data_IF_520312317690
#
_entry.id   IF_520312317690
#
_cell.length_a   1.000
_cell.length_b   1.000
_cell.length_c   1.000
_cell.angle_alpha   90.00
_cell.angle_beta   90.00
_cell.angle_gamma   90.00
#
_symmetry.space_group_name_H-M   'P 1'
#
loop_
_entity.id
_entity.type
_entity.pdbx_description
1 polymer ?
#
# COMPACT_ATOMS: atom_id res chain seq x y z
N UNK A 1 23.33 -32.98 15.15
CA UNK A 1 22.23 -32.31 15.27
C UNK A 1 22.12 -31.50 14.01
N UNK A 2 21.09 -31.55 13.58
CA UNK A 2 21.31 -30.57 12.37
C UNK A 2 20.32 -29.17 12.48
N UNK A 3 20.69 -28.16 12.93
CA UNK A 3 20.68 -26.93 13.20
C UNK A 3 19.20 -26.38 13.00
N UNK A 4 18.04 -26.70 13.74
CA UNK A 4 16.58 -26.55 13.22
C UNK A 4 16.63 -24.66 13.03
N UNK A 5 16.17 -24.21 11.65
CA UNK A 5 16.22 -23.06 11.38
C UNK A 5 15.11 -22.10 12.14
N UNK A 6 15.33 -21.07 13.13
CA UNK A 6 14.88 -20.07 13.62
C UNK A 6 13.76 -18.91 13.38
N UNK A 7 12.49 -19.38 13.49
CA UNK A 7 11.79 -18.45 12.99
C UNK A 7 11.51 -17.51 13.40
N UNK A 8 11.18 -16.38 13.61
CA UNK A 8 10.16 -15.71 14.08
C UNK A 8 9.01 -14.97 13.08
N UNK A 9 7.53 -15.00 13.61
CA UNK A 9 6.40 -15.00 13.16
C UNK A 9 5.92 -13.51 12.85
N UNK A 10 5.53 -12.50 12.86
CA UNK A 10 4.73 -11.34 12.57
C UNK A 10 3.36 -11.36 12.61
N UNK A 11 2.89 -10.78 12.92
CA UNK A 11 1.14 -10.83 12.94
C UNK A 11 0.57 -9.78 13.51
N UNK A 12 -0.51 -9.59 12.76
CA UNK A 12 -1.55 -8.38 13.24
C UNK A 12 -2.09 -9.18 14.59
N UNK A 13 -3.37 -8.26 15.34
CA UNK A 13 -3.89 -8.45 16.47
C UNK A 13 -5.04 -10.01 15.89
N UNK A 14 -5.22 -9.63 14.91
CA UNK A 14 -6.51 -10.69 14.23
C UNK A 14 -5.82 -12.38 14.32
N UNK A 15 -4.48 -12.30 13.62
CA UNK A 15 -4.11 -13.49 13.78
C UNK A 15 -3.52 -13.44 14.56
N UNK A 16 -2.80 -12.92 15.32
CA UNK A 16 -2.59 -13.18 16.71
C UNK A 16 -3.26 -13.42 17.73
N UNK A 17 -4.77 -13.66 17.63
CA UNK A 17 -5.44 -14.43 18.06
C UNK A 17 -6.07 -13.28 19.76
N UNK A 18 -5.62 -12.05 19.12
CA UNK A 18 -5.65 -11.36 20.56
C UNK A 18 -7.44 -10.69 20.74
N UNK A 19 -7.05 -10.26 18.90
CA UNK A 19 -9.06 -9.42 19.01
C UNK A 19 -9.02 -9.25 17.64
N UNK A 20 -10.39 -8.54 17.05
CA UNK A 20 -11.01 -7.89 16.01
C UNK A 20 -9.96 -6.43 15.86
N UNK A 21 -11.13 -5.85 15.22
CA UNK A 21 -10.87 -4.20 15.53
C UNK A 21 -10.70 -3.48 16.85
N UNK A 22 -11.74 -3.98 17.79
CA UNK A 22 -11.16 -3.73 19.07
C UNK A 22 -10.14 -3.55 20.15
N UNK A 23 -9.40 -4.49 19.17
CA UNK A 23 -7.73 -4.72 19.74
C UNK A 23 -6.43 -4.42 18.99
N UNK A 24 -7.01 -3.52 17.58
CA UNK A 24 -6.38 -2.77 16.73
C UNK A 24 -5.05 -2.11 17.21
N UNK A 25 -5.62 -1.11 18.68
CA UNK A 25 -4.37 -0.33 19.24
C UNK A 25 -4.06 -1.00 20.48
N UNK A 26 -3.02 -1.93 20.40
CA UNK A 26 -2.22 -2.79 21.02
C UNK A 26 -1.06 -2.47 20.31
N UNK A 27 0.41 -1.94 21.83
CA UNK A 27 1.29 -2.20 21.23
C UNK A 27 2.17 -3.37 21.00
N UNK A 28 3.30 -3.25 20.13
CA UNK A 28 4.03 -4.57 19.96
C UNK A 28 4.06 -5.68 21.19
N UNK A 29 3.76 -6.83 20.69
CA UNK A 29 4.43 -7.79 21.89
C UNK A 29 4.58 -9.03 21.76
N UNK A 30 5.69 -10.00 22.48
CA UNK A 30 6.30 -11.12 22.15
C UNK A 30 5.45 -12.14 22.98
N UNK A 31 5.07 -13.39 22.23
CA UNK A 31 4.54 -14.05 22.06
C UNK A 31 6.07 -15.81 22.29
N UNK A 32 5.76 -16.25 23.20
CA UNK A 32 6.45 -17.83 22.98
C UNK A 32 6.26 -18.59 22.16
N UNK A 33 6.59 -19.67 21.01
CA UNK A 33 6.00 -20.19 20.25
C UNK A 33 4.79 -19.46 18.98
N UNK A 34 4.59 -20.79 18.19
CA UNK A 34 3.90 -20.25 17.32
C UNK A 34 2.19 -19.92 17.38
N UNK A 35 1.30 -19.16 16.52
CA UNK A 35 0.22 -18.44 16.98
C UNK A 35 -0.36 -18.53 15.92
N UNK A 36 -2.15 -18.95 15.52
CA UNK A 36 -3.00 -18.76 14.79
C UNK A 36 -2.20 -19.60 13.30
N UNK A 37 -1.81 -18.70 12.20
CA UNK A 37 -1.63 -19.67 11.16
C UNK A 37 0.04 -19.81 10.94
N UNK A 38 1.07 -19.01 12.16
CA UNK A 38 1.94 -19.90 12.72
C UNK A 38 1.63 -21.37 13.16
N UNK A 39 0.49 -21.90 13.32
CA UNK A 39 0.33 -23.41 13.98
C UNK A 39 0.46 -24.11 12.87
N UNK A 40 0.14 -23.67 11.84
CA UNK A 40 0.15 -24.56 10.13
C UNK A 40 1.45 -24.43 9.76
N UNK A 41 2.26 -23.52 9.79
CA UNK A 41 3.44 -23.39 9.29
C UNK A 41 4.53 -24.34 9.86
N UNK A 42 4.48 -24.06 11.09
CA UNK A 42 5.34 -24.61 12.25
C UNK A 42 5.44 -26.37 12.03
N UNK A 43 3.92 -26.74 12.17
CA UNK A 43 3.56 -28.18 11.79
C UNK A 43 4.32 -28.62 10.74
N UNK A 44 4.60 -27.83 9.37
CA UNK A 44 4.38 -28.43 8.18
C UNK A 44 5.72 -28.37 7.85
N UNK A 45 6.69 -27.26 8.65
CA UNK A 45 7.77 -26.88 8.46
C UNK A 45 8.93 -28.53 9.23
N UNK A 46 8.14 -29.09 10.67
CA UNK A 46 8.37 -30.05 11.07
C UNK A 46 9.85 -29.97 11.76
N UNK A 47 11.02 -30.98 11.64
CA UNK A 47 12.35 -30.76 11.70
C UNK A 47 13.07 -29.70 11.16
N UNK A 48 12.86 -29.19 10.12
CA UNK A 48 13.88 -28.14 9.20
C UNK A 48 13.61 -26.86 9.86
N UNK A 49 12.69 -26.50 11.14
CA UNK A 49 12.10 -25.25 11.02
C UNK A 49 11.46 -24.95 12.27
N UNK A 50 11.53 -24.31 12.99
CA UNK A 50 10.68 -23.51 14.22
C UNK A 50 10.34 -22.05 14.57
N UNK A 51 9.23 -22.34 14.95
CA UNK A 51 8.71 -20.59 15.38
C UNK A 51 8.85 -20.58 16.37
N UNK A 52 10.22 -19.84 16.91
CA UNK A 52 10.55 -20.13 18.20
C UNK A 52 9.34 -18.43 19.20
N UNK A 53 9.63 -17.67 18.45
CA UNK A 53 8.70 -16.64 18.93
C UNK A 53 8.02 -15.82 18.41
N UNK A 54 6.56 -15.80 18.13
CA UNK A 54 5.88 -14.70 17.35
C UNK A 54 5.64 -13.27 17.88
N UNK A 55 5.81 -12.26 17.24
CA UNK A 55 5.33 -10.77 17.42
C UNK A 55 3.81 -10.64 16.92
N UNK A 56 3.53 -10.10 17.58
CA UNK A 56 2.20 -9.65 17.72
C UNK A 56 2.18 -7.92 18.05
N UNK A 57 1.35 -6.78 16.96
CA UNK A 57 0.85 -5.56 17.04
C UNK A 57 -0.31 -5.22 16.47
N UNK A 58 -1.39 -4.38 16.77
CA UNK A 58 -2.34 -3.79 16.41
C UNK A 58 -1.78 -3.32 15.14
N UNK A 59 -2.91 -3.08 14.38
CA UNK A 59 -2.61 -2.52 13.13
C UNK A 59 -3.38 -0.86 13.18
N UNK A 60 -3.68 -0.36 14.11
CA UNK A 60 -4.05 0.86 14.11
C UNK A 60 -2.79 1.68 15.35
N UNK A 61 -2.53 0.64 16.43
CA UNK A 61 -0.99 1.34 16.67
C UNK A 61 -0.24 1.36 16.08
N UNK A 62 0.30 0.31 15.37
CA UNK A 62 1.72 0.28 14.11
C UNK A 62 1.71 1.14 13.77
N UNK A 63 0.14 2.24 13.05
CA UNK A 63 -0.05 2.93 11.91
C UNK A 63 0.31 3.95 12.52
N UNK A 64 -0.37 4.84 13.61
CA UNK A 64 -0.44 5.58 14.83
C UNK A 64 0.77 6.38 15.19
N UNK A 65 1.52 4.65 15.55
CA UNK A 65 2.97 5.15 16.45
C UNK A 65 4.31 4.22 16.14
N UNK A 66 4.32 5.03 14.12
CA UNK A 66 5.39 4.16 14.06
C UNK A 66 6.77 3.66 13.90
N UNK A 67 7.60 5.57 14.92
CA UNK A 67 8.72 4.91 15.06
C UNK A 67 8.67 4.21 16.41
N UNK A 68 7.96 4.18 17.38
CA UNK A 68 7.86 3.42 18.19
C UNK A 68 7.46 1.71 18.24
N UNK A 69 6.93 1.61 17.19
CA UNK A 69 6.45 0.33 16.83
C UNK A 69 7.73 -0.40 16.09
N UNK A 70 8.48 0.35 14.95
CA UNK A 70 9.79 -0.04 14.57
C UNK A 70 11.12 -0.30 15.25
N UNK A 71 11.15 0.79 16.56
CA UNK A 71 12.00 0.94 17.40
C UNK A 71 12.04 -0.94 18.25
N UNK A 72 10.47 -0.52 19.08
CA UNK A 72 10.72 -2.33 19.89
C UNK A 72 10.84 -3.04 19.01
N UNK A 73 10.21 -3.67 18.21
CA UNK A 73 9.90 -4.62 17.19
C UNK A 73 11.92 -5.10 16.82
N UNK A 74 12.39 -4.17 16.19
CA UNK A 74 13.51 -4.54 15.71
C UNK A 74 14.54 -5.15 17.20
N UNK A 75 14.37 -4.59 18.43
CA UNK A 75 14.70 -4.77 19.84
C UNK A 75 13.87 -6.31 20.24
N UNK A 76 13.24 -6.57 19.80
CA UNK A 76 12.93 -8.07 19.88
C UNK A 76 13.62 -9.00 19.10
N UNK A 77 13.85 -8.32 17.67
CA UNK A 77 14.44 -9.37 16.78
C UNK A 77 15.59 -9.18 17.17
N UNK A 78 16.30 -8.01 17.36
CA UNK A 78 17.85 -8.62 18.29
C UNK A 78 18.00 -8.79 19.25
N UNK A 79 17.53 -9.45 19.90
CA UNK A 79 17.40 -10.33 21.12
C UNK A 79 16.86 -11.64 20.70
N UNK A 80 16.00 -12.02 20.02
CA UNK A 80 16.01 -13.35 19.36
C UNK A 80 16.71 -13.77 18.80
N UNK A 81 17.36 -13.32 17.66
CA UNK A 81 18.20 -13.59 16.32
C UNK A 81 17.56 -14.86 15.82
N UNK A 82 16.43 -14.77 15.13
CA UNK A 82 15.75 -15.18 13.80
C UNK A 82 17.09 -15.58 12.77
N UNK A 83 16.60 -16.55 12.21
CA UNK A 83 17.40 -16.81 10.99
C UNK A 83 16.51 -16.76 9.94
N UNK A 84 15.20 -16.90 9.92
CA UNK A 84 15.00 -16.48 9.41
C UNK A 84 13.25 -15.24 9.72
N UNK A 85 12.65 -14.43 9.33
CA UNK A 85 11.48 -13.85 9.44
C UNK A 85 10.34 -14.66 8.30
N UNK A 86 8.99 -14.72 9.44
CA UNK A 86 7.56 -14.23 8.27
C UNK A 86 7.04 -13.33 8.68
N UNK A 87 6.44 -12.71 8.04
CA UNK A 87 5.31 -11.48 8.57
C UNK A 87 4.21 -12.06 7.39
N UNK A 88 3.32 -12.03 8.29
CA UNK A 88 1.48 -12.13 7.64
C UNK A 88 1.39 -13.60 7.60
N UNK A 89 0.38 -14.00 6.79
CA UNK A 89 0.13 -13.83 5.36
C UNK A 89 -1.28 -11.86 5.65
N UNK A 90 -0.83 -11.16 4.97
CA UNK A 90 -1.26 -9.73 4.53
C UNK A 90 -2.74 -10.25 4.19
N UNK A 91 -2.79 -11.05 2.97
CA UNK A 91 -4.14 -10.67 2.25
C UNK A 91 -4.47 -9.09 1.13
N UNK A 92 -5.40 -8.86 1.27
CA UNK A 92 -6.11 -7.48 1.00
C UNK A 92 -5.98 -6.24 2.01
N UNK A 93 -5.46 -7.32 3.48
CA UNK A 93 -5.38 -5.74 4.53
C UNK A 93 -4.71 -5.03 4.56
N UNK A 94 -4.93 -3.76 4.13
CA UNK A 94 -4.20 -2.51 3.16
C UNK A 94 -3.09 -2.28 4.64
N UNK A 95 -3.38 -1.98 5.93
CA UNK A 95 -2.94 -1.36 7.26
C UNK A 95 -1.66 -2.30 7.53
N UNK A 96 -2.17 -3.44 7.49
CA UNK A 96 -1.63 -4.73 8.18
C UNK A 96 -0.56 -5.64 6.98
N UNK A 97 -0.57 -5.01 5.75
CA UNK A 97 0.17 -5.46 4.68
C UNK A 97 1.26 -4.32 4.58
N UNK A 98 0.80 -3.31 4.83
CA UNK A 98 2.63 -1.81 4.68
C UNK A 98 3.01 -1.99 6.07
N UNK A 99 2.14 -2.95 7.36
CA UNK A 99 3.22 -3.19 8.75
C UNK A 99 3.54 -4.42 8.28
N UNK A 100 2.97 -5.13 7.53
CA UNK A 100 4.12 -6.76 7.31
C UNK A 100 5.48 -5.92 6.59
N UNK A 101 5.39 -5.45 5.57
CA UNK A 101 5.88 -4.59 4.64
C UNK A 101 7.49 -3.99 5.49
N UNK A 102 7.09 -2.71 6.55
CA UNK A 102 8.01 -2.08 7.20
C UNK A 102 8.50 -2.93 8.38
N UNK A 103 7.78 -3.85 8.21
CA UNK A 103 8.99 -4.81 9.30
C UNK A 103 10.10 -5.95 8.48
N UNK A 104 9.45 -6.12 7.50
CA UNK A 104 10.51 -6.75 6.63
C UNK A 104 11.14 -6.17 6.16
N UNK A 105 11.53 -4.41 5.81
CA UNK A 105 12.09 -3.87 5.42
C UNK A 105 13.49 -3.68 7.04
N UNK A 106 13.12 -3.53 8.10
CA UNK A 106 13.65 -3.34 9.37
C UNK A 106 14.55 -4.66 9.27
N UNK A 107 13.87 -5.83 9.22
CA UNK A 107 14.34 -7.32 8.92
C UNK A 107 15.43 -7.04 8.26
N UNK A 108 15.40 -7.42 6.99
CA UNK A 108 16.24 -6.95 5.87
C UNK A 108 17.52 -6.19 6.01
N UNK A 109 17.16 -4.46 6.10
CA UNK A 109 18.01 -3.30 5.73
C UNK A 109 19.23 -3.13 6.93
N UNK A 110 18.36 -3.81 8.51
CA UNK A 110 18.75 -3.23 9.56
C UNK A 110 19.44 -4.31 10.41
N UNK A 111 19.07 -5.97 10.03
CA UNK A 111 19.91 -6.89 11.04
C UNK A 111 20.17 -7.93 10.47
N UNK A 112 20.02 -7.70 8.46
CA UNK A 112 20.19 -9.14 7.61
C UNK A 112 19.84 -10.21 7.42
N UNK A 113 18.77 -10.21 7.91
CA UNK A 113 17.48 -11.16 7.93
C UNK A 113 16.36 -11.17 7.05
N UNK A 114 16.47 -12.34 5.78
CA UNK A 114 15.68 -12.59 4.88
C UNK A 114 14.04 -13.17 5.70
N UNK A 115 13.24 -12.49 4.59
CA UNK A 115 11.66 -12.45 5.04
C UNK A 115 10.94 -13.22 3.85
N UNK A 116 9.72 -14.11 4.31
CA UNK A 116 9.13 -14.63 3.69
C UNK A 116 7.95 -13.99 3.98
N UNK A 117 6.66 -13.60 2.86
CA UNK A 117 5.16 -13.40 3.40
C UNK A 117 4.33 -14.05 2.53
N UNK A 118 3.40 -13.34 2.69
CA UNK A 118 2.26 -13.99 2.10
C UNK A 118 1.02 -12.80 1.59
N UNK A 119 0.89 -12.36 0.43
CA UNK A 119 0.20 -10.67 0.44
C UNK A 119 -0.69 -10.72 -1.02
N UNK A 120 -1.77 -9.94 -0.93
CA UNK A 120 -2.51 -9.59 -2.31
C UNK A 120 -1.90 -8.93 -3.42
N UNK A 121 -1.96 -8.99 -4.28
CA UNK A 121 -1.30 -8.33 -5.12
C UNK A 121 -1.46 -6.78 -5.32
N UNK A 122 -2.55 -6.78 -4.80
CA UNK A 122 -2.93 -5.19 -5.17
C UNK A 122 -3.02 -4.61 -3.59
N UNK A 123 -2.46 -5.16 -2.56
CA UNK A 123 -2.25 -4.75 -1.34
C UNK A 123 -1.05 -3.44 -1.32
N UNK A 124 -1.30 -2.24 -0.64
CA UNK A 124 0.04 -1.29 -0.76
C UNK A 124 1.05 -1.94 -0.51
N UNK A 125 1.26 -2.53 0.75
CA UNK A 125 2.31 -3.57 1.21
C UNK A 125 2.96 -3.92 -0.02
N UNK A 126 2.64 -4.49 -0.61
CA UNK A 126 3.50 -5.39 -1.70
C UNK A 126 4.50 -4.44 -2.59
N UNK A 127 3.96 -3.34 -3.25
CA UNK A 127 4.50 -2.15 -4.09
C UNK A 127 5.65 -1.16 -3.27
N UNK A 128 5.27 -1.20 -2.28
CA UNK A 128 5.88 -0.30 -1.49
C UNK A 128 7.44 -1.03 -0.60
N UNK A 129 7.07 -2.54 -0.05
CA UNK A 129 7.85 -3.25 0.10
C UNK A 129 8.39 -4.19 -0.49
N UNK A 130 8.65 -4.84 -2.30
CA UNK A 130 8.63 -5.47 -2.64
C UNK A 130 9.94 -6.16 -2.44
N UNK A 131 10.98 -5.40 -3.12
CA UNK A 131 12.62 -5.25 -2.49
C UNK A 131 12.66 -6.55 -0.96
N UNK A 132 11.85 -6.02 -0.43
CA UNK A 132 12.42 -6.46 1.23
C UNK A 132 12.02 -7.72 1.62
N UNK A 133 11.36 -8.70 0.54
CA UNK A 133 10.97 -9.56 1.15
C UNK A 133 10.66 -10.62 0.30
N UNK A 134 10.36 -11.87 0.34
CA UNK A 134 10.07 -13.10 -0.63
C UNK A 134 8.49 -12.87 -0.72
N UNK A 135 7.47 -12.64 -0.85
CA UNK A 135 6.48 -12.10 -1.30
C UNK A 135 5.85 -13.41 -1.84
N UNK A 136 5.00 -14.06 -1.66
CA UNK A 136 4.15 -15.17 -2.35
C UNK A 136 2.68 -14.66 -2.15
N UNK A 137 1.93 -14.65 -3.56
CA UNK A 137 0.62 -14.24 -3.79
C UNK A 137 -0.15 -15.01 -3.00
N UNK A 138 -1.26 -14.40 -1.90
CA UNK A 138 -2.37 -14.96 -1.74
C UNK A 138 -3.51 -14.28 -2.34
N UNK A 139 -4.85 -15.16 -2.02
CA UNK A 139 -6.47 -14.25 -2.04
C UNK A 139 -6.62 -13.19 -1.25
N UNK A 140 -7.69 -12.41 -1.86
CA UNK A 140 -7.80 -11.41 -1.20
C UNK A 140 -8.12 -11.52 0.31
N UNK A 141 -8.52 -12.30 0.65
CA UNK A 141 -9.26 -12.32 2.46
C UNK A 141 -8.57 -13.86 2.81
N UNK A 142 -8.49 -13.73 4.26
CA UNK A 142 -8.17 -14.98 4.94
C UNK A 142 -8.79 -15.94 4.84
N UNK A 143 -10.09 -16.34 4.16
CA UNK A 143 -10.90 -17.21 3.55
C UNK A 143 -10.25 -18.14 2.97
N UNK A 144 -8.88 -17.50 2.11
CA UNK A 144 -8.03 -18.69 1.14
C UNK A 144 -6.54 -18.72 1.95
N UNK A 145 -6.73 -18.83 3.39
CA UNK A 145 -5.18 -19.00 4.33
C UNK A 145 -5.23 -20.68 3.96
N UNK A 146 -5.93 -21.13 3.45
CA UNK A 146 -5.89 -22.89 3.19
C UNK A 146 -5.10 -22.98 1.58
N UNK A 147 -4.98 -22.38 1.10
CA UNK A 147 -3.99 -22.18 -0.48
C UNK A 147 -2.67 -21.02 0.18
N UNK A 148 -2.96 -20.06 0.84
CA UNK A 148 -2.02 -18.79 0.97
C UNK A 148 -0.15 -20.06 1.95
N UNK A 149 -0.85 -20.54 2.72
CA UNK A 149 0.22 -21.16 3.71
C UNK A 149 0.71 -22.46 3.08
N UNK A 150 0.54 -23.54 2.36
CA UNK A 150 1.12 -24.15 1.23
C UNK A 150 2.84 -23.41 0.52
N UNK A 151 1.78 -22.61 -0.01
CA UNK A 151 3.25 -21.47 -0.79
C UNK A 151 3.50 -21.07 -0.28
N UNK A 152 3.29 -20.63 0.99
CA UNK A 152 4.48 -19.73 1.76
C UNK A 152 5.82 -20.85 2.52
N UNK A 153 4.87 -22.25 2.27
CA UNK A 153 5.83 -23.40 3.26
C UNK A 153 6.87 -23.80 2.34
N UNK A 154 6.33 -23.84 0.56
CA UNK A 154 7.32 -24.43 -0.19
C UNK A 154 8.69 -23.05 -0.29
N UNK A 155 8.62 -21.95 -0.41
CA UNK A 155 9.44 -20.72 -0.52
C UNK A 155 10.28 -20.99 0.64
N UNK A 156 10.01 -20.99 1.97
CA UNK A 156 10.70 -21.64 3.29
C UNK A 156 11.15 -22.62 3.20
N UNK A 157 10.81 -23.62 2.81
CA UNK A 157 11.89 -25.26 2.16
C UNK A 157 12.75 -24.81 1.18
N UNK A 158 12.64 -24.32 0.17
CA UNK A 158 13.44 -24.28 -0.34
C UNK A 158 14.78 -23.25 -0.35
N UNK A 159 13.90 -22.36 0.49
CA UNK A 159 15.23 -21.41 1.28
C UNK A 159 15.90 -22.00 2.31
N UNK A 160 15.17 -22.78 2.67
CA UNK A 160 16.49 -24.05 3.23
C UNK A 160 17.13 -24.88 2.80
N UNK A 161 16.89 -25.38 1.80
CA UNK A 161 17.40 -26.64 0.87
C UNK A 161 18.69 -25.54 0.02
N UNK A 162 18.37 -23.96 -0.34
CA UNK A 162 19.48 -23.55 -0.97
C UNK A 162 20.33 -22.99 -0.33
N UNK A 163 20.39 -22.84 1.15
CA UNK A 163 20.85 -21.92 2.15
C UNK A 163 20.74 -20.34 1.87
N UNK A 164 19.69 -19.98 2.18
CA UNK A 164 19.05 -18.73 1.45
C UNK A 164 19.04 -18.19 0.16
N UNK A 165 19.94 -19.09 -0.59
CA UNK A 165 20.69 -18.37 -1.87
C UNK A 165 18.77 -18.95 -2.98
N UNK A 166 17.90 -18.44 -3.07
CA UNK A 166 16.78 -18.49 -3.50
C UNK A 166 16.67 -18.07 -5.18
N UNK A 167 15.88 -19.03 -6.27
CA UNK A 167 16.13 -18.43 -7.55
C UNK A 167 15.38 -17.41 -7.90
N UNK A 168 15.35 -17.64 -9.01
CA UNK A 168 13.82 -16.14 -9.80
C UNK A 168 12.75 -16.85 -9.12
N UNK A 169 11.94 -15.52 -9.45
CA UNK A 169 10.53 -15.50 -8.82
C UNK A 169 9.34 -16.63 -9.89
N UNK A 170 9.82 -17.04 -11.21
CA UNK A 170 9.31 -18.12 -11.84
C UNK A 170 9.76 -18.95 -11.42
N UNK A 171 10.52 -19.64 -10.95
CA UNK A 171 11.55 -20.86 -10.27
C UNK A 171 10.58 -21.16 -9.38
N UNK A 172 10.73 -20.27 -8.27
CA UNK A 172 10.55 -20.62 -6.48
C UNK A 172 9.02 -20.33 -6.52
N UNK A 173 8.85 -19.79 -7.06
CA UNK A 173 7.31 -19.34 -6.67
C UNK A 173 6.52 -18.16 -6.39
N UNK A 174 7.34 -17.17 -6.25
CA UNK A 174 7.48 -15.75 -4.92
C UNK A 174 7.14 -14.86 -6.01
N UNK A 175 6.59 -13.83 -5.91
CA UNK A 175 6.04 -12.49 -6.72
C UNK A 175 7.32 -11.57 -7.01
N UNK A 176 7.29 -11.42 -8.21
CA UNK A 176 8.80 -10.43 -8.65
C UNK A 176 9.03 -8.94 -7.84
N UNK A 177 10.59 -9.36 -7.11
CA UNK A 177 11.10 -8.42 -6.00
C UNK A 177 11.35 -6.79 -6.65
N UNK A 178 11.33 -6.72 -7.96
CA UNK A 178 11.99 -5.20 -8.64
C UNK A 178 13.30 -5.15 -8.57
N UNK A 179 14.25 -6.28 -8.19
CA UNK A 179 15.91 -6.58 -8.21
C UNK A 179 16.29 -6.67 -9.46
N UNK A 180 17.24 -6.19 -10.09
CA UNK A 180 17.75 -6.77 -11.16
C UNK A 180 19.60 -7.46 -10.76
N UNK A 181 19.80 -8.60 -11.03
CA UNK A 181 20.59 -9.74 -10.80
C UNK A 181 21.41 -9.51 -12.20
N UNK A 182 22.42 -9.51 -12.48
CA UNK A 182 23.49 -9.84 -13.72
C UNK A 182 23.54 -11.21 -13.62
N UNK A 183 22.90 -12.33 -14.95
CA UNK A 183 23.32 -13.37 -15.02
C UNK A 183 23.88 -13.97 -16.41
N UNK A 184 24.15 -15.07 -16.24
CA UNK A 184 24.86 -15.47 -17.68
C UNK A 184 23.69 -16.27 -18.69
N UNK A 185 23.18 -15.59 -19.45
CA UNK A 185 22.46 -16.04 -20.37
C UNK A 185 23.24 -17.31 -21.33
N UNK A 186 22.42 -18.48 -21.77
CA UNK A 186 22.96 -19.17 -23.03
C UNK A 186 23.48 -19.12 -23.90
N UNK A 187 22.37 -17.96 -24.62
CA UNK A 187 22.34 -17.21 -25.55
C UNK A 187 22.47 -15.84 -25.56
N UNK A 188 23.56 -15.31 -26.70
CA UNK A 188 24.00 -13.90 -26.99
C UNK A 188 22.69 -12.69 -26.97
N UNK A 189 22.53 -11.52 -26.14
CA UNK A 189 21.33 -10.87 -26.03
C UNK A 189 20.85 -10.51 -27.28
N UNK A 190 21.57 -10.08 -28.58
CA UNK A 190 21.13 -10.26 -29.92
C UNK A 190 20.35 -10.89 -30.68
N UNK A 191 20.78 -11.96 -30.33
CA UNK A 191 20.25 -13.76 -30.49
C UNK A 191 18.83 -13.72 -29.97
N UNK A 192 18.75 -13.79 -29.03
CA UNK A 192 17.25 -13.40 -27.93
C UNK A 192 16.27 -12.30 -28.52
N UNK A 193 17.29 -11.23 -28.62
CA UNK A 193 16.17 -10.35 -29.14
C UNK A 193 15.39 -9.94 -30.55
N UNK A 194 16.49 -10.61 -31.30
CA UNK A 194 15.97 -10.64 -32.86
C UNK A 194 14.71 -12.38 -32.33
N UNK A 195 14.72 -13.05 -32.39
CA UNK A 195 14.05 -14.20 -32.20
C UNK A 195 12.64 -13.85 -31.17
N UNK A 196 12.39 -12.60 -30.14
CA UNK A 196 11.65 -12.11 -29.50
C UNK A 196 10.61 -11.12 -30.30
N UNK A 197 11.78 -10.23 -31.16
CA UNK A 197 10.61 -9.75 -32.76
C UNK A 197 10.39 -10.53 -33.64
N UNK A 198 11.18 -11.34 -34.33
CA UNK A 198 10.64 -12.63 -35.11
C UNK A 198 9.18 -13.25 -34.76
N UNK A 199 9.28 -13.70 -33.24
CA UNK A 199 8.04 -13.92 -33.00
C UNK A 199 6.64 -13.01 -32.68
N UNK A 200 7.73 -11.80 -32.68
CA UNK A 200 6.09 -10.52 -32.25
C UNK A 200 5.99 -10.25 -33.72
N UNK A 201 6.51 -10.44 -34.53
CA UNK A 201 6.24 -9.94 -36.32
C UNK A 201 5.35 -11.32 -36.47
N UNK A 202 5.21 -12.17 -36.50
CA UNK A 202 4.76 -13.84 -36.66
C UNK A 202 3.37 -13.73 -36.13
N UNK A 203 3.36 -12.93 -34.81
CA UNK A 203 1.94 -12.67 -34.12
C UNK A 203 1.97 -14.45 -33.31
N UNK A 204 3.47 -15.13 -32.95
CA UNK A 204 3.35 -15.97 -31.85
C UNK A 204 3.20 -15.04 -30.55
N UNK A 205 3.30 -15.78 -29.67
CA UNK A 205 3.51 -15.79 -28.11
C UNK A 205 5.53 -15.48 -28.05
N UNK A 206 5.04 -14.32 -27.06
CA UNK A 206 6.45 -14.22 -26.38
C UNK A 206 6.76 -13.40 -25.30
N UNK A 207 8.13 -13.88 -24.64
CA UNK A 207 8.18 -13.47 -23.09
C UNK A 207 9.12 -12.28 -23.51
N UNK A 208 8.72 -10.95 -22.52
CA UNK A 208 9.73 -10.03 -22.37
C UNK A 208 10.54 -10.47 -21.41
N UNK A 209 11.94 -10.05 -21.74
CA UNK A 209 12.73 -9.99 -20.70
C UNK A 209 12.93 -8.78 -19.99
N UNK A 210 12.13 -7.54 -20.39
CA UNK A 210 11.93 -6.08 -19.87
C UNK A 210 10.64 -5.98 -19.68
N UNK A 211 10.27 -6.36 -18.91
CA UNK A 211 8.58 -6.06 -18.68
C UNK A 211 8.42 -4.69 -18.40
N UNK A 212 8.03 -3.26 -19.23
CA UNK A 212 7.30 -2.23 -19.06
C UNK A 212 6.81 -2.50 -17.91
N UNK A 213 6.66 -1.08 -16.86
CA UNK A 213 5.89 -1.21 -15.52
C UNK A 213 4.34 -0.96 -16.74
N UNK A 214 3.57 -1.30 -16.35
CA UNK A 214 2.06 -1.39 -16.05
C UNK A 214 1.45 -0.20 -16.17
N UNK A 215 1.30 0.86 -16.81
CA UNK A 215 0.78 1.90 -16.02
C UNK A 215 -0.85 1.94 -15.84
N UNK A 216 -1.72 2.20 -15.37
CA UNK A 216 -3.21 2.41 -14.89
C UNK A 216 -3.48 3.42 -16.61
N UNK A 217 -3.99 3.21 -17.68
CA UNK A 217 -4.78 4.07 -18.71
C UNK A 217 -5.99 4.13 -18.81
N UNK A 218 -6.50 4.94 -18.46
CA UNK A 218 -7.56 6.07 -18.63
C UNK A 218 -7.78 6.13 -19.80
N UNK A 219 -8.55 6.56 -21.07
CA UNK A 219 -8.82 6.61 -21.96
C UNK A 219 -9.56 7.74 -21.45
N UNK A 220 -9.02 9.24 -22.46
CA UNK A 220 -9.49 10.38 -21.77
C UNK A 220 -10.63 10.34 -22.27
N UNK A 221 -11.38 11.68 -21.54
CA UNK A 221 -13.17 11.96 -22.35
C UNK A 221 -13.32 12.61 -23.29
N UNK A 222 -13.96 13.03 -24.26
CA UNK A 222 -13.87 14.12 -25.01
C UNK A 222 -13.38 15.49 -24.36
N UNK A 223 -12.96 16.64 -24.79
CA UNK A 223 -12.68 18.13 -24.38
C UNK A 223 -13.64 18.64 -24.13
N UNK A 224 -14.06 19.17 -23.24
CA UNK A 224 -15.39 20.45 -23.09
C UNK A 224 -14.76 21.81 -24.07
N UNK A 225 -16.11 21.56 -24.64
CA UNK A 225 -16.45 22.89 -25.84
C UNK A 225 -16.80 24.36 -25.35
N UNK A 226 -17.06 24.63 -24.30
CA UNK A 226 -17.35 25.95 -23.59
C UNK A 226 -17.38 25.98 -22.17
N UNK A 227 -16.16 26.24 -22.00
CA UNK A 227 -16.06 26.31 -20.55
C UNK A 227 -16.87 27.70 -20.07
N UNK A 228 -17.27 28.30 -20.55
CA UNK A 228 -18.08 29.69 -19.96
C UNK A 228 -19.04 29.58 -19.46
N UNK A 229 -19.97 28.09 -19.96
CA UNK A 229 -21.22 27.51 -19.24
C UNK A 229 -20.77 26.40 -18.97
N UNK A 230 -19.55 26.15 -17.94
CA UNK A 230 -19.00 24.86 -17.60
C UNK A 230 -19.43 25.21 -16.19
N UNK A 231 -20.18 24.08 -15.27
CA UNK A 231 -19.83 23.59 -13.75
C UNK A 231 -18.53 23.07 -13.31
N UNK A 232 -17.95 23.59 -12.81
CA UNK A 232 -16.32 23.16 -12.06
C UNK A 232 -16.32 22.45 -10.90
N UNK A 233 -16.04 21.43 -10.63
CA UNK A 233 -15.87 21.29 -8.94
C UNK A 233 -14.18 20.89 -8.63
N UNK A 234 -14.07 21.44 -7.75
CA UNK A 234 -12.43 20.83 -7.03
C UNK A 234 -12.99 19.34 -5.81
N UNK A 235 -12.01 19.00 -6.17
CA UNK A 235 -11.94 17.56 -5.73
C UNK A 235 -9.98 17.71 -4.75
N UNK A 236 -9.81 17.42 -3.79
CA UNK A 236 -8.44 16.86 -3.40
C UNK A 236 -7.88 16.03 -2.73
N UNK A 237 -6.86 15.46 -3.14
CA UNK A 237 -6.47 13.93 -1.94
C UNK A 237 -4.91 14.79 -1.51
N UNK A 238 -5.27 16.24 -1.11
CA UNK A 238 -3.78 16.97 -0.06
C UNK A 238 -4.60 16.66 1.17
N UNK A 239 -5.90 16.31 1.40
CA UNK A 239 -6.72 16.54 2.61
C UNK A 239 -6.65 17.89 3.22
N UNK A 240 -7.00 19.03 2.93
CA UNK A 240 -7.47 20.70 3.10
C UNK A 240 -8.89 20.23 3.78
N UNK A 241 -9.01 20.44 4.94
CA UNK A 241 -10.33 20.23 5.45
C UNK A 241 -10.62 21.94 6.31
N UNK A 242 -11.77 22.18 6.53
CA UNK A 242 -12.05 23.09 7.37
C UNK A 242 -11.48 23.04 8.58
N UNK A 243 -11.15 24.19 9.56
CA UNK A 243 -10.16 24.11 10.79
C UNK A 243 -10.85 23.16 11.89
N UNK A 244 -10.14 22.24 12.54
CA UNK A 244 -10.52 21.23 13.64
C UNK A 244 -11.05 20.12 13.16
N UNK A 245 -11.09 19.45 11.60
CA UNK A 245 -11.20 19.25 11.01
C UNK A 245 -12.45 18.02 11.38
N UNK A 246 -13.88 19.01 10.98
CA UNK A 246 -15.06 18.29 11.49
C UNK A 246 -15.42 17.16 11.65
N UNK A 247 -15.18 16.46 10.56
CA UNK A 247 -15.25 15.14 10.01
C UNK A 247 -14.00 13.79 10.92
N UNK A 248 -13.29 14.05 11.50
CA UNK A 248 -12.07 13.83 11.98
C UNK A 248 -11.54 12.81 10.65
N UNK A 249 -11.16 13.00 9.38
CA UNK A 249 -10.85 12.06 8.67
C UNK A 249 -9.37 12.22 9.64
N UNK A 250 -9.17 10.84 9.01
CA UNK A 250 -7.55 9.99 9.28
C UNK A 250 -6.58 10.98 8.47
N UNK A 251 -5.02 11.56 9.36
CA UNK A 251 -3.83 11.47 8.48
C UNK A 251 -3.58 10.59 7.40
N UNK A 252 -3.67 9.44 7.45
CA UNK A 252 -3.39 8.24 6.82
C UNK A 252 -4.08 7.13 6.61
N UNK A 253 -4.40 6.19 5.81
CA UNK A 253 -5.34 5.56 5.62
C UNK A 253 -7.14 5.75 5.82
N UNK A 254 -7.38 6.84 5.68
CA UNK A 254 -8.87 6.95 6.21
C UNK A 254 -9.61 6.30 5.28
N UNK A 255 -10.57 5.75 6.36
CA UNK A 255 -11.26 5.51 5.77
C UNK A 255 -12.94 6.17 5.50
N UNK A 256 -12.71 7.33 5.09
CA UNK A 256 -14.02 8.37 4.99
C UNK A 256 -13.06 9.49 3.94
N UNK A 257 -14.21 10.31 3.67
CA UNK A 257 -13.54 11.69 2.68
C UNK A 257 -14.51 12.49 3.16
N UNK A 258 -14.11 13.85 2.86
CA UNK A 258 -15.14 14.62 3.70
C UNK A 258 -15.26 15.51 2.38
N UNK A 259 -17.07 16.06 2.49
CA UNK A 259 -17.75 17.06 1.41
C UNK A 259 -18.04 18.50 2.56
N UNK A 260 -17.43 19.82 1.77
CA UNK A 260 -17.59 20.77 2.63
C UNK A 260 -18.25 21.72 1.23
N UNK A 261 -18.89 22.98 1.91
CA UNK A 261 -19.12 24.25 1.53
C UNK A 261 -17.90 24.98 1.29
N UNK A 262 -18.58 25.67 -0.37
CA UNK A 262 -17.87 27.05 -0.79
C UNK A 262 -18.68 27.94 -0.40
N UNK A 263 -19.67 27.58 -0.57
CA UNK A 263 -21.33 29.26 -0.56
C UNK A 263 -19.98 30.60 0.59
N UNK A 264 -20.16 31.21 -0.24
CA UNK A 264 -19.27 32.68 0.61
C UNK A 264 -18.17 32.59 0.63
N UNK A 265 -17.18 31.79 0.05
CA UNK A 265 -15.76 31.12 0.41
C UNK A 265 -14.74 32.02 -0.44
N UNK A 266 -14.30 32.81 -0.90
CA UNK A 266 -13.14 33.32 -1.74
C UNK A 266 -11.87 32.98 -1.63
N UNK A 267 -11.50 32.68 -0.68
CA UNK A 267 -10.21 32.28 0.31
C UNK A 267 -10.06 31.42 1.15
N UNK A 268 -8.97 30.20 1.23
CA UNK A 268 -8.85 29.14 1.97
C UNK A 268 -7.97 29.96 2.81
N UNK A 269 -7.82 30.58 3.73
CA UNK A 269 -7.34 31.18 5.12
C UNK A 269 -6.98 29.90 5.93
N UNK A 270 -5.44 30.86 6.80
CA UNK A 270 -5.26 29.59 7.93
C UNK A 270 -6.01 30.05 8.99
N UNK A 271 -7.59 30.59 9.44
CA UNK A 271 -8.15 30.72 10.17
C UNK A 271 -9.49 29.89 10.03
N UNK A 272 -9.24 29.17 8.74
CA UNK A 272 -11.02 28.49 8.27
C UNK A 272 -10.24 27.32 8.06
N UNK A 273 -9.57 27.00 7.48
CA UNK A 273 -8.63 25.44 7.18
C UNK A 273 -7.86 25.48 7.64
N UNK A 274 -7.35 24.09 7.45
CA UNK A 274 -5.81 22.84 7.68
C UNK A 274 -5.77 21.68 7.01
N UNK A 275 -4.51 21.35 7.37
CA UNK A 275 -4.12 20.16 6.68
C UNK A 275 -4.82 18.86 7.70
N UNK A 276 -5.32 17.48 7.18
CA UNK A 276 -5.45 16.69 7.93
C UNK A 276 -4.76 15.62 6.94
N UNK A 277 -3.96 15.77 5.96
CA UNK A 277 -2.92 14.78 5.24
C UNK A 277 -1.32 14.54 5.79
N UNK A 278 -1.22 13.73 6.26
CA UNK A 278 0.03 12.89 7.07
C UNK A 278 1.26 12.62 6.56
N UNK A 279 1.33 13.18 4.87
CA UNK A 279 2.14 12.09 4.12
C UNK A 279 3.22 14.00 3.68
N UNK A 280 2.84 14.89 3.94
CA UNK A 280 3.72 16.26 3.64
C UNK A 280 3.58 17.21 4.86
N UNK A 281 4.64 18.17 4.51
CA UNK A 281 4.54 19.32 5.75
C UNK A 281 3.76 20.45 5.38
N UNK A 282 2.50 20.75 6.23
CA UNK A 282 1.39 20.93 6.25
C UNK A 282 1.54 22.39 6.52
N UNK A 283 2.81 23.17 6.75
CA UNK A 283 2.91 24.76 7.40
C UNK A 283 2.87 25.41 5.98
N UNK A 284 3.01 25.50 5.11
CA UNK A 284 2.58 26.14 3.92
C UNK A 284 1.01 26.28 3.47
N UNK A 285 1.03 24.84 3.35
CA UNK A 285 -0.58 24.77 3.21
C UNK A 285 -1.77 25.18 4.40
N UNK A 286 -1.11 25.06 5.32
CA UNK A 286 -2.18 25.83 6.72
C UNK A 286 -2.07 26.93 6.75
N UNK A 287 -1.01 27.76 6.22
CA UNK A 287 -0.39 29.24 6.04
C UNK A 287 -1.68 29.89 4.72
N UNK A 288 -1.74 29.36 3.96
CA UNK A 288 -2.38 29.24 2.89
C UNK A 288 -3.34 27.72 2.23
N UNK A 289 -4.24 27.69 2.35
CA UNK A 289 -4.89 26.22 1.62
C UNK A 289 -4.79 25.97 0.63
N UNK A 290 -5.58 27.58 -0.62
CA UNK A 290 -5.43 27.58 -2.08
C UNK A 290 -4.43 26.92 -2.73
N UNK A 291 -2.91 26.86 -1.75
CA UNK A 291 -2.01 26.21 -2.58
C UNK A 291 -1.66 24.40 -2.81
N UNK A 292 -2.95 23.78 -2.16
CA UNK A 292 -3.66 22.86 -2.38
C UNK A 292 -4.42 22.79 -2.97
N UNK A 293 -5.60 23.49 -2.96
CA UNK A 293 -7.00 23.49 -3.23
C UNK A 293 -7.30 24.87 -3.47
N UNK A 294 -7.10 25.35 -4.78
CA UNK A 294 -7.13 26.63 -5.53
C UNK A 294 -8.57 27.14 -5.88
N UNK A 295 -8.92 27.59 -4.49
CA UNK A 295 -10.31 28.41 -4.49
C UNK A 295 -10.52 29.73 -5.32
N UNK A 296 -9.20 30.77 -4.62
CA UNK A 296 -9.09 32.19 -4.92
C UNK A 296 -8.89 32.21 -6.44
N UNK A 297 -8.19 31.18 -7.33
CA UNK A 297 -8.15 31.43 -8.53
C UNK A 297 -8.91 30.88 -9.13
N UNK A 298 -10.31 29.86 -8.91
CA UNK A 298 -11.26 29.68 -9.54
C UNK A 298 -12.65 30.49 -9.37
N UNK A 299 -12.60 31.28 -8.49
CA UNK A 299 -13.38 32.13 -8.16
C UNK A 299 -13.12 33.50 -8.81
N UNK A 300 -11.91 33.81 -9.34
CA UNK A 300 -11.60 34.47 -10.36
C UNK A 300 -11.86 33.99 -11.68
N UNK A 301 -11.75 33.45 -11.96
CA UNK A 301 -11.91 32.87 -13.26
C UNK A 301 -13.74 32.79 -13.27
N UNK A 302 -14.48 32.32 -12.35
CA UNK A 302 -15.72 32.59 -12.41
C UNK A 302 -16.28 33.91 -12.75
N UNK A 303 -15.19 34.77 -11.78
CA UNK A 303 -15.89 36.03 -12.05
C UNK A 303 -15.37 36.77 -13.02
N UNK A 304 -14.46 36.51 -13.75
CA UNK A 304 -14.01 36.75 -15.13
C UNK A 304 -14.70 35.90 -16.53
N UNK A 305 -15.65 35.21 -16.07
CA UNK A 305 -16.62 34.52 -17.01
C UNK A 305 -15.88 33.59 -18.08
N UNK A 306 -14.34 32.88 -17.50
CA UNK A 306 -14.10 31.57 -18.42
C UNK A 306 -14.46 30.73 -17.77
N UNK A 307 -14.93 30.29 -16.58
CA UNK A 307 -16.05 29.21 -16.35
C UNK A 307 -17.40 29.69 -16.18
N UNK A 308 -18.50 28.75 -16.33
CA UNK A 308 -20.03 29.06 -16.11
C UNK A 308 -19.91 29.39 -14.78
N UNK A 309 -19.63 28.01 -13.34
CA UNK A 309 -20.02 28.32 -12.48
C UNK A 309 -18.89 27.64 -11.93
N UNK A 310 -18.07 27.62 -10.31
CA UNK A 310 -17.28 26.85 -9.30
C UNK A 310 -18.30 26.41 -8.78
N UNK A 311 -18.61 25.16 -8.90
CA UNK A 311 -19.63 24.23 -7.74
C UNK A 311 -19.12 24.51 -6.09
N UNK A 312 -20.50 24.96 -5.39
CA UNK A 312 -20.23 25.24 -3.81
C UNK A 312 -19.81 24.34 -3.20
N UNK A 313 -19.50 23.17 -3.71
CA UNK A 313 -18.64 22.09 -2.71
C UNK A 313 -17.18 21.52 -3.20
N UNK A 314 -16.78 21.22 -1.97
CA UNK A 314 -15.52 20.06 -2.81
C UNK A 314 -15.48 18.65 -1.76
N UNK A 315 -14.63 18.16 -2.46
CA UNK A 315 -14.68 17.03 -1.58
C UNK A 315 -13.13 16.51 -0.95
N UNK A 316 -13.02 16.28 -0.41
CA UNK A 316 -11.24 16.17 0.26
C UNK A 316 -11.24 14.53 0.62
N UNK A 317 -10.01 14.05 0.11
CA UNK A 317 -9.18 13.03 0.74
C UNK A 317 -7.73 13.18 1.03
N UNK A 318 -7.07 12.02 2.22
CA UNK A 318 -6.02 12.27 2.57
C UNK A 318 -4.73 12.16 1.91
N UNK A 319 -5.18 11.03 0.52
CA UNK A 319 -4.33 10.30 -0.06
C UNK A 319 -2.84 9.36 0.07
N UNK A 320 -2.79 9.73 1.77
CA UNK A 320 -1.48 8.70 2.25
C UNK A 320 -1.99 7.46 2.87
N UNK A 321 -1.79 6.66 2.44
CA UNK A 321 -1.62 5.35 2.77
C UNK A 321 -3.14 5.04 2.21
N UNK A 322 -4.05 5.76 1.31
CA UNK A 322 -5.16 5.13 0.91
C UNK A 322 -4.99 3.92 -0.11
N UNK A 323 -6.01 3.07 0.48
CA UNK A 323 -5.60 1.81 -0.58
C UNK A 323 -6.69 1.72 -2.10
N UNK A 324 -6.04 0.89 -3.20
CA UNK A 324 -7.12 1.62 -4.27
C UNK A 324 -7.59 1.57 -4.47
N UNK A 325 -8.68 0.35 -3.38
CA UNK A 325 -9.82 -0.25 -3.29
C UNK A 325 -11.08 0.94 -2.65
N UNK A 326 -10.15 1.63 -1.79
CA UNK A 326 -10.81 2.74 -0.76
C UNK A 326 -10.87 3.82 -1.66
N UNK A 327 -9.94 4.18 -2.52
CA UNK A 327 -9.88 5.38 -3.46
C UNK A 327 -10.80 5.08 -4.18
N UNK A 328 -10.98 3.77 -4.71
CA UNK A 328 -12.10 3.81 -5.75
C UNK A 328 -13.46 3.85 -5.34
N UNK A 329 -13.52 3.54 -4.56
CA UNK A 329 -14.98 3.59 -3.72
C UNK A 329 -14.92 4.70 -3.64
N UNK A 330 -14.31 5.74 -3.18
CA UNK A 330 -14.21 7.58 -2.74
C UNK A 330 -14.70 7.66 -4.28
N UNK A 331 -14.05 7.34 -5.08
CA UNK A 331 -14.00 8.47 -6.21
C UNK A 331 -15.78 7.98 -7.20
N UNK A 332 -15.90 6.84 -6.73
CA UNK A 332 -17.15 6.37 -7.54
C UNK A 332 -18.48 7.69 -7.05
N UNK A 333 -18.44 7.17 -5.70
CA UNK A 333 -19.25 8.24 -4.88
C UNK A 333 -19.79 9.33 -5.47
N UNK A 334 -18.25 9.88 -5.32
CA UNK A 334 -17.65 11.59 -5.36
C UNK A 334 -18.37 12.01 -6.47
N UNK A 335 -18.14 10.77 -8.02
CA UNK A 335 -18.49 11.01 -8.98
C UNK A 335 -19.89 10.73 -9.19
N UNK A 336 -20.51 10.42 -8.59
CA UNK A 336 -21.75 9.95 -8.56
C UNK A 336 -22.35 11.19 -7.84
N UNK A 337 -22.52 11.92 -7.33
CA UNK A 337 -22.71 12.91 -6.47
C UNK A 337 -22.37 14.37 -7.36
N UNK A 338 -21.35 13.92 -7.87
CA UNK A 338 -20.90 15.28 -9.06
C UNK A 338 -22.02 15.75 -9.80
N UNK A 339 -22.14 14.07 -10.91
CA UNK A 339 -22.84 13.84 -11.78
C UNK A 339 -24.09 14.57 -11.31
N UNK A 340 -24.90 14.30 -10.47
CA UNK A 340 -26.42 15.01 -9.87
C UNK A 340 -26.43 16.51 -9.50
N UNK A 341 -25.02 16.89 -9.13
CA UNK A 341 -24.83 18.50 -8.91
C UNK A 341 -24.94 18.73 -10.17
N UNK A 342 -25.04 18.29 -11.57
CA UNK A 342 -24.39 19.07 -12.93
C UNK A 342 -23.14 19.58 -13.15
N UNK A 343 -22.33 19.33 -12.17
CA UNK A 343 -20.69 18.98 -12.53
C UNK A 343 -20.34 18.68 -13.92
N UNK A 344 -19.88 19.03 -14.43
CA UNK A 344 -19.35 19.02 -16.24
C UNK A 344 -17.44 18.45 -15.90
N UNK A 345 -16.99 18.86 -15.12
CA UNK A 345 -15.57 19.53 -14.87
C UNK A 345 -15.04 19.25 -14.01
N UNK A 346 -14.21 18.34 -13.47
CA UNK A 346 -13.46 18.48 -12.02
C UNK A 346 -11.61 18.68 -12.15
N UNK A 347 -11.72 19.65 -11.11
CA UNK A 347 -9.88 19.74 -10.65
C UNK A 347 -9.52 18.79 -9.55
N UNK A 348 -8.79 18.04 -10.12
CA UNK A 348 -8.78 16.98 -8.66
C UNK A 348 -7.01 17.57 -8.67
N UNK A 349 -6.66 17.72 -7.35
CA UNK A 349 -5.40 18.16 -6.79
C UNK A 349 -4.72 17.46 -6.06
N UNK A 350 -3.52 17.07 -5.64
CA UNK A 350 -2.47 16.27 -4.88
C UNK A 350 -1.59 17.54 -4.10
N UNK A 351 -1.37 16.69 -3.68
CA UNK A 351 0.27 17.22 -2.65
C UNK A 351 1.31 17.39 -3.44
#
# INVERSE_FOLDING_TARGET
MSNKLKIVHYLNQFFGQIGGEDKADIPPRKEDGPIGPGAALNNSLGEDAEIVNTIICGDTFFNENLEESKSEIKKMLKDIKPDLLIAGPAFNAGRYGVACGTVAEIAKTELGIDVVSGIYPENPGYEMFKQYAYFVETPDSAAGMRSAIPDMIKIVKSYIEKDGELGSPEEEGYMPRGIRKNIFAEERGAARAIQMLLKKLEGEDFETEYPMPVFDRVDPVDPIKDMTKTKVALVTSGGIVPKGNPDHIESSSASKYGEYSLEGVMDLDEENYETAHGGYDPVCANKDADRVLPVDVMRDLEKEGIIGELHNKFYTTVGNGTSVANAKAYAQEIAENLLADGVQAVILTST
#
